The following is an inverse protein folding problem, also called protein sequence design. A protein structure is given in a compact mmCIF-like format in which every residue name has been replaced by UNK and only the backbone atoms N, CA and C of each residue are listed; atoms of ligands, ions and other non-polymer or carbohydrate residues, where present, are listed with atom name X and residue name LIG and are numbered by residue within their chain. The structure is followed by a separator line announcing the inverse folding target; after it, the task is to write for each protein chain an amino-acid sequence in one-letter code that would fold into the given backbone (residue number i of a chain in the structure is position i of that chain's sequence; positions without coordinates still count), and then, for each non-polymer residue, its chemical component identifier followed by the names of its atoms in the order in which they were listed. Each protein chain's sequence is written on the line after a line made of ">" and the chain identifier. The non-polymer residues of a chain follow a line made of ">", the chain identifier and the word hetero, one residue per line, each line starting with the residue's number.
data_IF_858896053904
#
_entry.id   IF_858896053904
#
_cell.length_a   1.000
_cell.length_b   1.000
_cell.length_c   1.000
_cell.angle_alpha   90.00
_cell.angle_beta   90.00
_cell.angle_gamma   90.00
#
_symmetry.space_group_name_H-M   'P 1'
#
loop_
_entity.id
_entity.type
_entity.pdbx_description
1 polymer ?
#
# COMPACT_ATOMS: atom_id res chain seq x y z
N UNK A 1 20.63 11.97 -7.08
CA UNK A 1 19.18 11.79 -7.24
C UNK A 1 18.56 10.99 -7.28
N UNK A 2 18.10 10.50 -6.34
CA UNK A 2 17.48 8.84 -5.79
C UNK A 2 16.00 8.52 -6.85
N UNK A 3 16.19 8.02 -7.26
CA UNK A 3 15.16 8.00 -8.50
C UNK A 3 14.28 6.68 -8.37
N UNK A 4 13.06 6.39 -8.07
CA UNK A 4 12.27 5.71 -7.70
C UNK A 4 11.74 5.25 -9.37
N UNK A 5 11.76 4.27 -9.24
CA UNK A 5 11.79 3.06 -10.78
C UNK A 5 10.95 2.08 -10.49
N UNK A 6 10.07 1.94 -11.21
CA UNK A 6 9.14 0.23 -11.37
C UNK A 6 9.90 -0.45 -12.41
N UNK A 7 9.91 -1.75 -12.55
CA UNK A 7 10.04 -2.27 -13.97
C UNK A 7 9.04 -3.58 -13.98
N UNK A 8 8.24 -3.86 -14.62
CA UNK A 8 7.93 -5.06 -14.60
C UNK A 8 8.34 -6.21 -15.17
N UNK A 9 7.78 -7.38 -14.21
CA UNK A 9 8.38 -8.81 -14.59
C UNK A 9 8.06 -9.64 -14.86
N UNK A 10 7.84 -10.13 -16.50
CA UNK A 10 6.98 -11.33 -17.04
C UNK A 10 6.66 -12.41 -16.53
N UNK A 11 6.01 -12.81 -16.00
CA UNK A 11 4.95 -14.58 -15.54
C UNK A 11 5.25 -15.37 -16.63
N UNK A 12 4.84 -16.55 -16.50
CA UNK A 12 4.77 -17.52 -17.49
C UNK A 12 2.99 -17.10 -17.00
N UNK A 13 2.34 -18.07 -18.14
CA UNK A 13 0.04 -17.49 -17.89
C UNK A 13 -0.22 -18.29 -16.84
N UNK A 14 -1.35 -17.65 -16.50
CA UNK A 14 -1.79 -18.77 -15.21
C UNK A 14 -1.57 -18.41 -13.75
N UNK A 15 -0.55 -17.62 -13.15
CA UNK A 15 -0.05 -17.17 -12.16
C UNK A 15 -1.00 -16.50 -11.03
N UNK A 16 -2.02 -16.02 -11.95
CA UNK A 16 -3.14 -15.03 -11.12
C UNK A 16 -2.77 -13.37 -10.58
N UNK A 17 -1.55 -13.09 -11.34
CA UNK A 17 -0.64 -11.94 -11.02
C UNK A 17 0.11 -11.25 -11.48
N UNK A 18 0.61 -9.87 -11.77
CA UNK A 18 1.80 -9.55 -12.08
C UNK A 18 2.45 -9.16 -10.81
N UNK A 19 3.66 -9.05 -11.55
CA UNK A 19 5.06 -9.32 -10.25
C UNK A 19 5.40 -7.73 -11.01
N UNK A 20 6.27 -6.23 -10.11
CA UNK A 20 7.13 -5.45 -10.59
C UNK A 20 7.92 -5.52 -9.46
N UNK A 21 9.15 -4.84 -9.91
CA UNK A 21 10.42 -4.83 -9.12
C UNK A 21 10.36 -3.21 -8.98
N UNK A 22 10.06 -2.55 -7.64
CA UNK A 22 10.34 -0.84 -7.46
C UNK A 22 11.93 -1.17 -6.59
N UNK A 23 12.70 0.10 -7.03
CA UNK A 23 13.78 0.12 -7.02
C UNK A 23 14.08 1.48 -6.18
N UNK A 24 14.78 1.82 -5.00
CA UNK A 24 15.00 2.56 -4.31
C UNK A 24 16.01 2.49 -3.80
N UNK A 25 17.29 3.50 -4.17
CA UNK A 25 18.56 3.97 -2.81
C UNK A 25 18.83 2.31 -3.13
N UNK A 26 19.17 1.61 -4.44
CA UNK A 26 20.03 0.08 -4.20
C UNK A 26 19.18 -0.82 -3.22
N UNK A 27 18.24 -0.88 -3.53
CA UNK A 27 16.90 -1.66 -2.35
C UNK A 27 16.51 -1.99 -3.64
N UNK A 28 15.44 -3.35 -3.80
CA UNK A 28 14.77 -3.82 -4.50
C UNK A 28 13.45 -4.33 -3.98
N UNK A 29 12.06 -3.81 -3.88
CA UNK A 29 11.01 -4.32 -3.47
C UNK A 29 10.37 -4.93 -4.75
N UNK A 30 9.69 -6.28 -4.07
CA UNK A 30 9.01 -6.92 -4.49
C UNK A 30 7.28 -6.22 -4.66
N UNK A 31 6.55 -6.14 -5.95
CA UNK A 31 5.34 -5.73 -5.71
C UNK A 31 4.43 -6.60 -6.56
N UNK A 32 3.22 -7.25 -6.11
CA UNK A 32 2.38 -8.19 -6.49
C UNK A 32 1.21 -7.43 -6.64
N UNK A 33 0.80 -7.43 -8.02
CA UNK A 33 -0.45 -6.74 -8.38
C UNK A 33 -1.31 -8.00 -8.69
N UNK A 34 -2.59 -8.14 -8.06
CA UNK A 34 -3.75 -9.20 -8.27
C UNK A 34 -5.08 -8.69 -7.28
N UNK A 35 -5.74 -9.30 -8.46
CA UNK A 35 -7.63 -9.45 -7.82
C UNK A 35 -7.69 -10.81 -6.91
N UNK A 36 -6.49 -12.31 -6.96
CA UNK A 36 -6.95 -13.23 -6.93
C UNK A 36 -6.44 -13.50 -5.44
N UNK A 37 -8.07 -13.84 -4.83
CA UNK A 37 -8.02 -14.33 -3.18
C UNK A 37 -6.79 -14.89 -2.87
N UNK A 38 -6.70 -15.67 -3.45
CA UNK A 38 -5.49 -17.08 -3.55
C UNK A 38 -4.02 -16.73 -3.16
N UNK A 39 -3.94 -15.56 -4.34
CA UNK A 39 -2.28 -14.79 -4.32
C UNK A 39 -2.79 -13.79 -2.80
N UNK A 40 -3.47 -12.96 -2.41
CA UNK A 40 -3.52 -12.58 -1.38
C UNK A 40 -3.26 -12.91 -0.20
N UNK A 41 -3.76 -14.58 0.01
CA UNK A 41 -3.82 -15.34 1.11
C UNK A 41 -2.54 -15.82 1.04
N UNK A 42 -1.52 -16.44 0.25
CA UNK A 42 -0.38 -16.84 -0.08
C UNK A 42 0.52 -15.61 0.45
N UNK A 43 0.32 -14.85 -0.25
CA UNK A 43 0.99 -13.48 0.46
C UNK A 43 1.13 -12.73 1.86
N UNK A 44 -0.18 -13.50 2.43
CA UNK A 44 -0.11 -12.67 4.12
C UNK A 44 0.58 -13.97 4.55
N UNK A 45 0.37 -15.11 4.48
CA UNK A 45 0.76 -16.53 4.84
C UNK A 45 2.81 -15.93 4.82
N UNK A 46 3.34 -15.29 3.57
CA UNK A 46 4.56 -15.57 3.27
C UNK A 46 5.28 -14.49 4.66
N UNK A 47 4.80 -13.41 4.16
CA UNK A 47 4.99 -11.94 5.04
C UNK A 47 4.28 -12.09 6.61
N UNK A 48 3.60 -12.68 6.98
CA UNK A 48 3.23 -13.51 8.58
C UNK A 48 4.61 -14.16 9.32
N UNK A 49 5.00 -14.53 7.89
CA UNK A 49 6.04 -16.36 8.35
C UNK A 49 7.56 -15.56 8.42
N UNK A 50 7.81 -14.48 7.60
CA UNK A 50 8.98 -13.77 7.54
C UNK A 50 8.97 -12.86 8.77
N UNK A 51 7.83 -12.03 9.42
CA UNK A 51 7.70 -11.29 10.57
C UNK A 51 7.02 -11.69 11.76
N UNK A 52 7.41 -12.83 12.26
CA UNK A 52 6.96 -13.59 13.80
C UNK A 52 7.24 -12.80 15.17
N UNK A 53 7.84 -11.92 14.82
CA UNK A 53 7.66 -10.93 16.29
C UNK A 53 6.79 -9.57 16.01
N UNK A 54 6.10 -9.55 15.03
CA UNK A 54 5.46 -8.08 14.52
C UNK A 54 6.35 -7.25 13.79
N UNK A 55 5.88 -6.33 13.03
CA UNK A 55 6.22 -5.51 11.33
C UNK A 55 5.59 -4.21 11.89
N UNK A 56 6.60 -2.92 11.29
CA UNK A 56 5.41 -2.16 10.85
C UNK A 56 5.34 -2.20 9.60
N UNK A 57 4.28 -1.93 9.10
CA UNK A 57 3.75 -1.92 8.03
C UNK A 57 3.36 -0.73 7.60
N UNK A 58 2.68 -0.24 6.19
CA UNK A 58 1.97 0.60 5.80
C UNK A 58 0.61 -0.25 4.72
N UNK A 59 -0.14 1.04 5.02
CA UNK A 59 -1.46 0.86 4.19
C UNK A 59 -1.79 1.51 3.62
N UNK A 60 -2.42 1.64 1.93
CA UNK A 60 -2.82 2.82 1.39
C UNK A 60 -4.30 2.36 0.74
N UNK A 61 -5.05 3.02 0.01
CA UNK A 61 -6.25 2.86 -1.08
C UNK A 61 -6.03 3.67 -2.22
N UNK A 62 -6.66 3.47 -3.00
CA UNK A 62 -7.26 4.30 -4.25
C UNK A 62 -8.87 3.80 -4.26
N UNK A 63 -9.04 4.73 -5.27
CA UNK A 63 -10.56 4.75 -5.94
C UNK A 63 -10.79 5.70 -6.85
N UNK A 64 -11.65 5.33 -7.68
CA UNK A 64 -11.56 5.64 -9.25
C UNK A 64 -13.46 7.38 -8.94
N UNK A 65 -13.53 7.87 -10.09
CA UNK A 65 -14.69 8.76 -9.42
C UNK A 65 -16.12 8.34 -9.33
N UNK A 66 -16.23 7.25 -9.90
CA UNK A 66 -17.72 6.47 -9.82
C UNK A 66 -17.63 5.40 -8.33
N UNK A 67 -16.83 5.33 -7.67
CA UNK A 67 -16.77 4.08 -6.77
C UNK A 67 -16.97 4.76 -5.64
N UNK A 68 -18.06 3.86 -5.03
CA UNK A 68 -19.10 4.27 -3.89
C UNK A 68 -18.04 4.89 -2.49
N UNK A 69 -18.75 6.01 -1.74
CA UNK A 69 -17.46 6.70 -0.37
C UNK A 69 -17.57 5.43 0.66
N UNK A 70 -18.17 4.28 0.48
CA UNK A 70 -18.24 3.20 1.50
C UNK A 70 -16.97 1.77 0.92
N UNK A 71 -16.67 2.36 0.22
CA UNK A 71 -15.60 1.45 -0.48
C UNK A 71 -14.49 2.01 -1.69
N UNK A 72 -13.50 0.94 -1.69
CA UNK A 72 -12.41 1.25 -2.21
C UNK A 72 -11.46 0.40 -3.86
N UNK A 73 -10.96 0.81 -4.75
CA UNK A 73 -10.97 -0.31 -5.64
C UNK A 73 -9.89 -0.92 -5.48
N UNK A 74 -8.65 -0.40 -4.92
CA UNK A 74 -7.52 -1.20 -4.43
C UNK A 74 -7.12 -0.93 -3.16
N UNK A 75 -6.25 -2.10 -2.35
CA UNK A 75 -5.81 -2.17 -0.87
C UNK A 75 -4.33 -2.36 -1.39
N UNK A 76 -3.42 -1.32 -1.48
CA UNK A 76 -2.29 -1.36 -1.00
C UNK A 76 -1.33 -1.59 0.55
N UNK A 77 -0.30 -2.60 0.46
CA UNK A 77 0.11 -2.96 1.81
C UNK A 77 1.72 -3.36 1.80
N UNK A 78 2.41 -2.84 2.34
CA UNK A 78 3.86 -2.48 2.06
C UNK A 78 4.74 -3.34 3.69
N UNK A 79 4.81 -4.18 3.86
CA UNK A 79 6.02 -4.77 4.71
C UNK A 79 7.16 -5.15 4.17
N UNK A 80 8.13 -4.24 3.95
CA UNK A 80 9.43 -4.02 3.30
C UNK A 80 10.26 -5.67 3.35
N UNK A 81 10.47 -6.13 2.39
CA UNK A 81 10.43 -5.81 1.09
C UNK A 81 9.36 -5.61 0.34
N UNK A 82 8.35 -6.48 0.33
CA UNK A 82 7.17 -7.19 -0.15
C UNK A 82 6.58 -5.88 -0.25
N UNK A 83 5.46 -6.01 -1.18
CA UNK A 83 4.12 -5.00 -1.34
C UNK A 83 3.39 -5.66 -2.54
N UNK A 84 1.93 -5.68 -1.51
CA UNK A 84 0.64 -6.05 -2.30
C UNK A 84 0.07 -4.92 -2.65
N UNK A 85 0.10 -5.17 -3.69
CA UNK A 85 -1.75 -4.32 -4.66
C UNK A 85 -2.49 -4.94 -4.98
N UNK A 86 -3.56 -5.26 -3.75
CA UNK A 86 -4.88 -5.74 -4.15
C UNK A 86 -5.82 -4.81 -4.77
N UNK A 87 -6.52 -5.61 -5.85
CA UNK A 87 -7.19 -4.93 -6.85
C UNK A 87 -8.59 -5.55 -5.90
N UNK A 88 -9.21 -5.16 -4.81
CA UNK A 88 -9.96 -5.88 -4.11
C UNK A 88 -11.32 -5.45 -4.76
N UNK A 89 -11.93 -4.16 -5.56
CA UNK A 89 -13.32 -4.59 -6.15
C UNK A 89 -13.13 -5.17 -7.36
N UNK A 90 -12.20 -5.88 -8.12
CA UNK A 90 -11.98 -7.05 -9.07
C UNK A 90 -12.11 -8.23 -8.26
N UNK A 91 -12.13 -8.67 -7.02
CA UNK A 91 -12.32 -9.37 -6.58
C UNK A 91 -13.54 -10.24 -6.44
N UNK A 92 -13.36 -11.40 -7.44
CA UNK A 92 -14.70 -12.36 -7.46
C UNK A 92 -15.27 -13.38 -6.35
N UNK A 93 -14.14 -13.45 -5.43
CA UNK A 93 -13.99 -14.53 -4.33
C UNK A 93 -13.77 -13.76 -2.95
N UNK A 94 -14.29 -12.43 -2.28
CA UNK A 94 -13.62 -11.66 -1.31
C UNK A 94 -14.08 -12.15 -0.21
N UNK A 95 -14.87 -13.02 0.01
CA UNK A 95 -15.29 -14.17 0.83
C UNK A 95 -14.24 -14.75 1.18
N UNK A 96 -12.84 -15.29 0.91
CA UNK A 96 -11.63 -15.88 0.92
C UNK A 96 -10.70 -15.59 1.14
N UNK A 97 -10.53 -13.97 1.32
CA UNK A 97 -9.33 -13.34 2.36
C UNK A 97 -9.37 -13.41 3.69
N UNK A 98 -10.15 -14.33 3.96
CA UNK A 98 -9.67 -14.47 6.23
C UNK A 98 -8.76 -14.30 6.60
N UNK A 99 -6.98 -14.81 5.76
CA UNK A 99 -5.85 -14.50 6.40
C UNK A 99 -6.05 -12.78 6.08
N UNK A 100 -5.90 -12.30 4.90
CA UNK A 100 -5.68 -10.81 5.10
C UNK A 100 -6.62 -10.09 6.20
N UNK A 101 -7.97 -9.88 6.31
CA UNK A 101 -8.86 -9.78 7.49
C UNK A 101 -8.05 -9.59 8.68
N UNK A 102 -7.58 -11.18 9.33
CA UNK A 102 -7.01 -11.41 10.23
C UNK A 102 -5.84 -10.52 10.46
N UNK A 103 -4.88 -10.55 9.20
CA UNK A 103 -3.73 -9.54 9.32
C UNK A 103 -3.70 -7.81 9.37
N UNK A 104 -4.52 -7.39 8.98
CA UNK A 104 -5.40 -5.70 9.18
C UNK A 104 -5.65 -6.41 10.36
N UNK A 105 -5.77 -7.20 11.46
CA UNK A 105 -6.58 -6.95 12.55
C UNK A 105 -5.24 -7.35 13.47
N UNK A 106 -4.10 -7.58 13.44
CA UNK A 106 -3.47 -8.48 14.20
C UNK A 106 -2.50 -7.14 14.80
N UNK A 107 -3.02 -7.60 16.49
CA UNK A 107 -2.38 -6.59 17.21
C UNK A 107 -0.60 -6.33 17.42
N UNK A 108 0.08 -7.28 16.71
CA UNK A 108 1.44 -7.74 16.48
C UNK A 108 1.84 -6.76 15.58
N UNK A 109 0.61 -6.41 14.70
CA UNK A 109 1.24 -5.49 12.86
C UNK A 109 0.78 -3.84 13.69
N UNK A 110 1.80 -3.30 12.95
CA UNK A 110 1.73 -1.39 13.72
C UNK A 110 1.47 -1.35 12.13
N UNK A 111 0.69 -0.43 11.65
CA UNK A 111 0.17 -0.09 10.38
C UNK A 111 0.74 1.71 10.47
N UNK A 112 1.20 1.98 9.05
CA UNK A 112 0.94 3.74 9.53
C UNK A 112 0.40 4.12 7.72
N UNK A 113 -0.89 4.76 7.69
CA UNK A 113 -0.98 5.65 6.50
C UNK A 113 -0.94 6.83 6.45
N UNK A 114 -1.60 7.52 5.49
CA UNK A 114 -2.17 9.06 5.23
C UNK A 114 -3.54 9.15 4.73
N UNK A 115 -4.24 9.84 5.93
CA UNK A 115 -5.18 10.14 5.73
C UNK A 115 -6.43 9.20 6.15
N UNK A 116 -5.93 8.14 7.65
CA UNK A 116 -6.48 7.03 7.96
C UNK A 116 -7.90 6.93 8.13
N UNK A 117 -8.51 7.84 8.36
CA UNK A 117 -10.09 7.94 8.14
C UNK A 117 -11.16 7.59 7.22
N UNK A 118 -10.71 7.77 5.68
CA UNK A 118 -11.23 7.10 4.42
C UNK A 118 -10.51 5.58 4.51
N UNK A 119 -9.22 5.47 5.11
CA UNK A 119 -9.19 3.96 5.01
C UNK A 119 -9.95 3.19 5.86
N UNK A 120 -10.23 3.20 6.92
CA UNK A 120 -11.29 2.94 7.87
C UNK A 120 -12.21 2.49 7.35
N UNK A 121 -12.88 3.50 6.85
CA UNK A 121 -14.43 3.65 6.70
C UNK A 121 -14.66 2.70 5.21
N UNK A 122 -13.67 3.20 4.25
CA UNK A 122 -14.07 2.25 2.80
C UNK A 122 -13.48 1.10 3.00
N UNK A 123 -12.61 0.66 3.85
CA UNK A 123 -11.93 -0.73 4.39
C UNK A 123 -13.15 -1.54 5.22
N UNK A 124 -14.14 -1.05 5.44
CA UNK A 124 -15.27 -1.50 6.31
C UNK A 124 -16.43 -2.14 5.67
N UNK A 125 -16.41 -1.08 4.53
CA UNK A 125 -17.45 -1.69 3.25
C UNK A 125 -16.87 -3.05 2.95
N UNK A 126 -15.67 -3.50 3.16
CA UNK A 126 -15.58 -4.81 2.94
C UNK A 126 -15.20 -6.15 3.62
N UNK A 127 -16.03 -5.14 5.35
CA UNK A 127 -15.64 -6.32 6.63
C UNK A 127 -14.64 -6.67 6.86
N UNK A 128 -13.45 -5.26 6.46
CA UNK A 128 -12.06 -5.58 6.63
C UNK A 128 -11.63 -4.42 7.55
N UNK A 129 -11.02 -4.55 9.02
CA UNK A 129 -10.47 -4.12 10.09
C UNK A 129 -8.96 -3.53 10.02
N UNK A 130 -8.69 -2.83 10.18
CA UNK A 130 -7.50 -1.98 10.78
C UNK A 130 -6.92 -2.16 12.35
N UNK A 131 -6.65 -3.05 13.28
CA UNK A 131 -6.88 -2.73 14.78
C UNK A 131 -5.81 -1.54 15.18
N UNK A 132 -4.53 -1.57 14.70
CA UNK A 132 -3.24 -0.52 14.96
C UNK A 132 -3.11 -0.51 13.70
N UNK A 133 -3.59 1.13 13.56
CA UNK A 133 -3.33 1.95 12.07
C UNK A 133 -2.84 3.83 12.56
N UNK A 134 -1.56 4.42 12.82
CA UNK A 134 -1.67 5.70 12.88
C UNK A 134 -1.11 6.33 11.95
N UNK A 135 -1.25 7.76 12.09
CA UNK A 135 -1.31 9.07 10.54
C UNK A 135 -0.40 9.25 10.99
N UNK A 136 0.45 9.54 9.87
CA UNK A 136 1.76 9.33 9.93
C UNK A 136 1.96 10.98 9.79
N UNK A 137 1.16 12.24 9.53
CA UNK A 137 1.50 13.51 9.98
C UNK A 137 1.27 13.59 11.38
N UNK A 138 0.70 12.55 11.91
CA UNK A 138 0.25 12.55 13.69
C UNK A 138 1.86 12.33 14.20
N UNK A 139 2.62 11.49 13.70
CA UNK A 139 4.00 10.77 14.01
C UNK A 139 4.78 11.73 13.56
N UNK A 140 4.99 12.61 13.01
CA UNK A 140 5.58 13.73 12.53
C UNK A 140 5.11 14.92 13.61
N UNK A 141 4.22 15.28 13.61
CA UNK A 141 3.80 16.39 15.07
C UNK A 141 4.42 16.16 16.71
N UNK A 142 4.20 14.49 16.75
CA UNK A 142 4.83 13.90 18.46
C UNK A 142 6.67 13.77 18.14
N UNK A 143 6.89 13.73 17.18
CA UNK A 143 8.59 13.61 17.10
C UNK A 143 8.99 15.13 17.11
N UNK A 144 8.65 15.63 16.34
CA UNK A 144 9.07 17.01 15.65
C UNK A 144 8.55 18.35 16.19
N UNK A 145 7.56 18.52 16.54
CA UNK A 145 6.85 19.45 17.15
C UNK A 145 5.71 20.15 16.13
N UNK A 146 5.86 19.87 14.80
CA UNK A 146 5.57 20.24 13.64
C UNK A 146 4.93 19.92 12.96
N UNK A 147 3.86 20.42 12.36
CA UNK A 147 2.45 19.76 11.52
C UNK A 147 3.27 19.11 10.08
N UNK A 148 2.92 18.19 9.88
CA UNK A 148 3.46 16.55 8.86
C UNK A 148 2.68 17.70 7.34
N UNK A 149 3.37 18.00 6.30
CA UNK A 149 2.36 18.36 5.26
C UNK A 149 2.13 16.99 4.20
N UNK A 150 2.34 17.23 3.11
CA UNK A 150 1.75 16.40 2.05
C UNK A 150 2.76 14.89 2.10
N UNK A 151 2.39 13.65 1.65
CA UNK A 151 3.65 12.84 1.39
C UNK A 151 4.88 13.51 0.83
N UNK A 152 4.65 13.87 -0.14
CA UNK A 152 5.28 13.97 -1.26
C UNK A 152 6.65 15.30 -0.39
N UNK A 153 5.97 16.09 0.09
CA UNK A 153 6.89 16.72 1.46
C UNK A 153 7.78 16.08 2.03
N UNK A 154 6.98 15.33 2.65
CA UNK A 154 7.77 14.60 4.16
C UNK A 154 8.78 13.61 3.45
N UNK A 155 8.50 12.78 1.91
CA UNK A 155 9.60 12.29 1.55
C UNK A 155 10.59 13.08 1.21
N UNK A 156 10.50 14.12 0.99
CA UNK A 156 11.60 15.62 0.09
C UNK A 156 12.83 15.17 1.67
N UNK A 157 11.25 15.78 2.61
CA UNK A 157 12.06 16.38 4.34
C UNK A 157 12.82 15.05 4.52
N UNK A 158 12.02 13.88 4.76
CA UNK A 158 12.45 12.89 5.99
C UNK A 158 13.59 11.72 5.34
N UNK A 159 13.29 11.39 4.10
CA UNK A 159 13.98 10.13 3.00
C UNK A 159 14.59 11.24 2.31
N UNK A 160 14.90 12.17 1.95
CA UNK A 160 15.58 13.09 1.11
C UNK A 160 15.23 12.51 -0.81
N UNK A 161 13.95 12.45 -0.50
CA UNK A 161 13.42 11.79 -2.29
C UNK A 161 12.81 12.97 -2.92
N UNK A 162 13.87 13.85 -3.45
CA UNK A 162 13.62 15.07 -4.12
C UNK A 162 12.50 15.04 -5.20
N UNK A 163 11.58 16.09 -5.57
CA UNK A 163 11.29 16.29 -6.87
C UNK A 163 10.19 15.67 -6.98
N UNK A 164 9.89 14.62 -6.25
CA UNK A 164 8.53 14.13 -6.15
C UNK A 164 7.10 14.85 -6.51
N UNK A 165 6.67 14.76 -7.73
CA UNK A 165 5.57 15.79 -8.33
C UNK A 165 4.29 15.02 -7.90
N UNK A 166 3.17 15.12 -7.18
CA UNK A 166 2.25 14.45 -6.96
C UNK A 166 1.13 14.18 -8.70
N UNK A 167 0.81 12.93 -8.92
CA UNK A 167 0.25 12.34 -10.01
C UNK A 167 -0.95 12.40 -10.27
N UNK A 168 -1.25 13.57 -10.38
CA UNK A 168 -2.65 14.00 -10.04
C UNK A 168 -3.50 13.48 -10.76
N UNK A 169 -3.29 13.78 -12.46
CA UNK A 169 -4.19 12.72 -13.64
C UNK A 169 -3.68 11.43 -12.68
N UNK A 170 -2.77 10.67 -12.71
CA UNK A 170 -2.77 8.95 -12.14
C UNK A 170 -4.10 8.86 -10.95
N UNK A 171 -3.50 9.37 -9.92
CA UNK A 171 -4.69 9.68 -8.60
C UNK A 171 -5.85 9.78 -8.98
N UNK A 172 -6.19 10.52 -9.61
CA UNK A 172 -7.76 10.81 -10.00
C UNK A 172 -8.32 10.19 -10.82
N UNK A 173 -7.66 9.15 -11.85
CA UNK A 173 -7.35 7.72 -12.64
C UNK A 173 -8.61 6.73 -11.93
N UNK A 174 -9.21 6.19 -13.25
CA UNK A 174 -10.42 5.19 -12.93
C UNK A 174 -9.33 3.78 -12.61
N UNK A 175 -9.51 3.07 -11.14
CA UNK A 175 -8.89 2.51 -10.25
C UNK A 175 -9.86 1.01 -10.24
N UNK A 176 -11.23 1.04 -10.93
CA UNK A 176 -11.62 -0.42 -11.01
C UNK A 176 -11.50 -0.75 -12.20
N UNK A 177 -10.66 -0.76 -13.05
CA UNK A 177 -10.30 -1.46 -13.93
C UNK A 177 -9.53 -3.18 -13.68
N UNK A 178 -10.08 -3.97 -14.37
CA UNK A 178 -9.49 -5.21 -14.53
C UNK A 178 -7.50 -5.41 -14.48
N UNK A 179 -7.35 -4.42 -15.31
CA UNK A 179 -5.86 -4.25 -15.35
C UNK A 179 -5.05 -2.94 -15.34
N UNK A 180 -4.55 -2.86 -14.23
CA UNK A 180 -3.97 -1.51 -13.68
C UNK A 180 -2.58 -1.17 -14.86
N UNK A 181 -2.56 0.17 -15.40
CA UNK A 181 -1.34 0.73 -16.52
C UNK A 181 0.01 0.69 -15.48
N UNK A 182 0.73 0.94 -16.06
CA UNK A 182 2.32 0.69 -15.34
C UNK A 182 2.20 2.28 -14.42
N UNK A 183 1.79 3.32 -14.75
CA UNK A 183 1.73 4.86 -14.02
C UNK A 183 0.79 4.28 -12.78
N UNK A 184 -0.44 3.61 -13.22
CA UNK A 184 -1.10 3.26 -11.78
C UNK A 184 -0.30 2.36 -10.79
N UNK A 185 0.42 1.41 -11.46
CA UNK A 185 1.10 0.44 -10.52
C UNK A 185 2.26 1.04 -9.88
N UNK A 186 3.02 1.64 -10.51
CA UNK A 186 4.12 3.11 -9.79
C UNK A 186 3.30 3.73 -8.54
N UNK A 187 2.41 4.57 -9.09
CA UNK A 187 2.03 5.53 -8.24
C UNK A 187 1.71 4.39 -7.02
N UNK A 188 1.00 3.42 -6.78
CA UNK A 188 0.21 2.39 -5.79
C UNK A 188 1.20 2.03 -5.17
N UNK A 189 2.35 1.62 -5.40
CA UNK A 189 3.53 0.83 -5.17
C UNK A 189 4.62 1.76 -4.71
N UNK A 190 4.52 3.53 -5.04
CA UNK A 190 5.33 4.12 -3.68
C UNK A 190 4.64 4.96 -3.48
N UNK A 191 3.57 5.35 -3.67
CA UNK A 191 2.92 5.67 -1.94
C UNK A 191 2.81 4.72 -0.81
N UNK A 192 2.79 3.70 -0.84
CA UNK A 192 2.17 2.80 0.26
C UNK A 192 4.16 2.55 0.73
N UNK A 193 5.28 2.50 0.05
CA UNK A 193 6.36 2.21 0.21
C UNK A 193 7.01 3.71 0.65
N UNK A 194 6.68 4.61 0.26
CA UNK A 194 7.33 5.73 0.82
C UNK A 194 6.67 6.03 2.71
N UNK A 195 5.15 5.71 2.21
CA UNK A 195 4.70 5.62 3.85
C UNK A 195 5.43 4.78 4.87
N UNK A 196 5.54 3.79 4.08
CA UNK A 196 6.42 2.58 5.08
C UNK A 196 7.77 2.82 5.41
N UNK A 197 8.78 3.56 4.74
CA UNK A 197 9.93 4.13 5.31
C UNK A 197 9.49 5.35 6.28
N UNK A 198 8.79 6.70 5.89
CA UNK A 198 7.94 7.49 6.61
C UNK A 198 7.73 6.56 8.16
N UNK A 199 7.01 5.41 8.39
CA UNK A 199 6.94 5.02 9.46
C UNK A 199 7.49 4.25 9.98
N UNK A 200 8.87 3.38 9.26
CA UNK A 200 10.09 2.81 10.03
C UNK A 200 10.95 4.16 10.48
N UNK A 201 11.08 5.36 9.98
CA UNK A 201 11.78 6.70 10.55
C UNK A 201 10.95 7.15 11.87
N UNK A 202 9.58 7.10 11.43
CA UNK A 202 9.14 8.06 12.96
C UNK A 202 8.62 7.25 14.09
N UNK A 203 8.35 6.14 13.64
CA UNK A 203 7.53 4.89 15.20
C UNK A 203 9.30 4.80 16.27
#
# INVERSE_FOLDING_TARGET
>A
MDLLSIRHHPLPIGHGYQLYWLTSNGQTMEVIVTSVAEVVERWVEIVTGLHHGGAVGSVFIQWGPRTPPTSCDTLQICVSPHILIFQISCCETLENVERLRAFLDMSTMRFVGVAIQPIRDRLSGYGMRITQIREIRQLVLERFGVRGGTIEEMAEQYLGLYGMQRPARVMASDWSIPMLTEDQVFVAATYVYIAHQLGVTLY
#
